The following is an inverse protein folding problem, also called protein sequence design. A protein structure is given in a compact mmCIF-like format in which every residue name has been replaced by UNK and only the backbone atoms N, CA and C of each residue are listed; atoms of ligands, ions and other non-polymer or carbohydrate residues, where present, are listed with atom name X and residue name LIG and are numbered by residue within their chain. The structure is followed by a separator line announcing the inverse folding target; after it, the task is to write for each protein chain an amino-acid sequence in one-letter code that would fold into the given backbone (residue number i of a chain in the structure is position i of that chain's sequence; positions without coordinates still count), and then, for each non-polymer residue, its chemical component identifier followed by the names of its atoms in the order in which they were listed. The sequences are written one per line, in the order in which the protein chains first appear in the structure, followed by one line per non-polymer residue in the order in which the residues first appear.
data_IF_047103161508
#
_entry.id   IF_047103161508
#
_cell.length_a   1.000
_cell.length_b   1.000
_cell.length_c   1.000
_cell.angle_alpha   90.00
_cell.angle_beta   90.00
_cell.angle_gamma   90.00
#
_symmetry.space_group_name_H-M   'P 1'
#
loop_
_entity.id
_entity.type
_entity.pdbx_description
1 polymer ?
#
# COMPACT_ATOMS: atom_id res chain seq x y z
N UNK A 1 36.06 -31.70 -16.52
CA UNK A 1 35.66 -33.07 -14.99
C UNK A 1 37.37 -33.29 -14.74
N UNK A 2 36.93 -33.99 -13.34
CA UNK A 2 36.33 -33.50 -11.71
C UNK A 2 36.57 -31.88 -11.73
N UNK A 3 36.15 -32.06 -10.19
CA UNK A 3 34.70 -31.94 -9.62
C UNK A 3 35.36 -31.18 -7.95
N UNK A 4 34.02 -30.26 -7.79
CA UNK A 4 33.72 -29.61 -6.57
C UNK A 4 34.35 -29.41 -5.04
N UNK A 5 33.63 -28.81 -4.56
CA UNK A 5 34.04 -28.31 -2.75
C UNK A 5 35.01 -27.09 -2.87
N UNK A 6 34.76 -25.84 -1.82
CA UNK A 6 34.00 -26.00 -0.72
C UNK A 6 33.69 -23.79 -0.47
N UNK A 7 32.59 -24.16 0.74
CA UNK A 7 32.73 -22.87 0.88
C UNK A 7 32.38 -21.71 0.92
N UNK A 8 31.49 -20.97 0.72
CA UNK A 8 31.09 -19.89 2.01
C UNK A 8 31.19 -18.40 1.44
N UNK A 9 30.15 -17.75 1.72
CA UNK A 9 29.33 -16.35 2.12
C UNK A 9 30.07 -15.24 1.62
N UNK A 10 28.98 -14.39 1.00
CA UNK A 10 29.07 -12.89 1.78
C UNK A 10 27.20 -13.06 1.57
N UNK A 11 26.63 -12.07 1.97
CA UNK A 11 25.99 -11.29 2.31
C UNK A 11 25.37 -10.54 0.97
N UNK A 12 23.89 -10.84 0.77
CA UNK A 12 23.12 -10.25 -0.84
C UNK A 12 21.40 -9.84 -0.51
N UNK A 13 21.78 -8.97 0.92
CA UNK A 13 19.81 -8.98 1.20
C UNK A 13 19.48 -7.52 1.60
N UNK A 14 19.90 -6.92 0.05
CA UNK A 14 18.76 -5.45 0.11
C UNK A 14 18.15 -6.16 -1.28
N UNK A 15 18.46 -7.30 -1.59
CA UNK A 15 17.20 -7.44 -3.45
C UNK A 15 15.82 -7.35 -3.15
N UNK A 16 15.64 -6.68 -4.48
CA UNK A 16 14.09 -6.69 -4.59
C UNK A 16 12.96 -7.48 -4.16
N UNK A 17 11.85 -7.08 -3.90
CA UNK A 17 10.99 -8.06 -3.32
C UNK A 17 10.64 -9.18 -4.30
N UNK A 18 10.31 -10.24 -4.15
CA UNK A 18 10.11 -11.80 -4.64
C UNK A 18 9.06 -11.46 -5.42
N UNK A 19 8.94 -11.21 -6.65
CA UNK A 19 7.47 -11.34 -7.74
C UNK A 19 7.29 -12.99 -7.80
N UNK A 20 6.15 -12.99 -7.75
CA UNK A 20 5.33 -14.70 -7.72
C UNK A 20 4.14 -14.26 -9.10
N UNK A 21 5.04 -14.95 -10.10
CA UNK A 21 4.23 -14.23 -11.30
C UNK A 21 2.66 -15.21 -11.30
N UNK A 22 1.68 -15.21 -10.09
CA UNK A 22 0.12 -15.68 -9.56
C UNK A 22 -0.51 -14.97 -9.13
N UNK A 23 -2.18 -15.19 -9.20
CA UNK A 23 -2.92 -14.31 -8.66
C UNK A 23 -3.95 -15.53 -8.16
N UNK A 24 -4.37 -14.44 -6.99
CA UNK A 24 -5.11 -15.18 -5.81
C UNK A 24 -6.59 -14.88 -6.78
N UNK A 25 -7.39 -15.74 -6.45
CA UNK A 25 -8.81 -15.96 -7.10
C UNK A 25 -9.84 -17.03 -6.26
N UNK A 26 -10.45 -15.87 -4.98
CA UNK A 26 -11.47 -16.08 -4.29
C UNK A 26 -12.43 -17.45 -4.74
N UNK A 27 -12.64 -17.66 -6.06
CA UNK A 27 -12.83 -18.85 -6.72
C UNK A 27 -12.31 -20.25 -6.73
N UNK A 28 -11.07 -19.79 -7.09
CA UNK A 28 -9.96 -21.28 -7.00
C UNK A 28 -9.40 -21.54 -5.22
N UNK A 29 -10.30 -22.12 -5.03
CA UNK A 29 -9.54 -22.57 -3.34
C UNK A 29 -7.83 -23.10 -3.29
N UNK A 30 -7.44 -23.24 -4.88
CA UNK A 30 -6.06 -23.57 -4.87
C UNK A 30 -5.47 -22.52 -5.15
N UNK A 31 -5.57 -21.22 -5.28
CA UNK A 31 -4.73 -20.25 -5.46
C UNK A 31 -3.90 -19.30 -4.48
N UNK A 32 -5.11 -19.41 -3.74
CA UNK A 32 -3.90 -19.37 -2.02
C UNK A 32 -2.72 -20.92 -1.74
N UNK A 33 -2.84 -21.61 -2.41
CA UNK A 33 -1.81 -22.78 -1.43
C UNK A 33 -1.03 -22.39 -2.64
N UNK A 34 -1.21 -22.15 -3.95
CA UNK A 34 -0.55 -21.82 -5.12
C UNK A 34 0.89 -20.80 -4.80
N UNK A 35 0.08 -20.00 -4.17
CA UNK A 35 0.51 -18.63 -4.10
C UNK A 35 1.84 -18.65 -2.38
N UNK A 36 1.36 -19.92 -1.23
CA UNK A 36 1.63 -20.15 -0.51
C UNK A 36 3.39 -21.13 -0.46
N UNK A 37 2.50 -21.80 -1.09
CA UNK A 37 4.09 -22.91 -1.52
C UNK A 37 5.31 -22.21 -2.53
N UNK A 38 4.43 -21.73 -3.31
CA UNK A 38 5.74 -20.66 -3.89
C UNK A 38 6.69 -19.99 -3.53
N UNK A 39 6.38 -19.48 -2.09
CA UNK A 39 6.38 -18.89 -1.15
C UNK A 39 7.94 -19.36 0.14
N UNK A 40 6.62 -20.63 0.16
CA UNK A 40 7.53 -21.77 1.22
C UNK A 40 7.50 -23.11 1.17
N UNK A 41 8.45 -23.28 -0.11
CA UNK A 41 8.08 -25.10 -0.58
C UNK A 41 7.73 -25.86 0.23
N UNK A 42 8.85 -25.74 1.48
CA UNK A 42 9.09 -26.34 2.45
C UNK A 42 7.46 -26.92 3.41
N UNK A 43 6.74 -25.94 2.80
CA UNK A 43 4.95 -26.26 3.28
C UNK A 43 4.26 -27.23 2.61
N UNK A 44 5.08 -27.75 1.28
CA UNK A 44 4.32 -28.88 1.16
C UNK A 44 5.20 -30.33 1.61
N UNK A 45 5.31 -30.46 2.74
CA UNK A 45 5.89 -31.50 2.84
C UNK A 45 4.42 -32.70 3.79
N UNK A 46 4.52 -33.93 3.69
CA UNK A 46 3.43 -34.34 3.90
C UNK A 46 3.12 -34.28 5.82
N UNK A 47 4.17 -34.12 6.80
CA UNK A 47 3.66 -33.39 8.02
C UNK A 47 3.52 -31.80 8.30
N UNK A 48 3.33 -31.00 6.77
CA UNK A 48 2.67 -29.71 7.28
C UNK A 48 1.53 -30.17 6.78
N UNK A 49 0.66 -28.89 7.65
CA UNK A 49 -0.97 -29.11 7.29
C UNK A 49 -1.38 -27.34 7.21
N UNK A 50 -1.46 -26.84 6.13
CA UNK A 50 -1.81 -25.55 5.52
C UNK A 50 -3.27 -25.05 5.82
N UNK A 51 -3.82 -24.40 6.64
CA UNK A 51 -4.54 -23.98 6.97
C UNK A 51 -4.99 -22.34 6.63
N UNK A 52 -6.16 -21.92 6.03
CA UNK A 52 -6.35 -20.55 5.87
C UNK A 52 -7.64 -20.27 6.39
N UNK A 53 -7.22 -18.66 7.35
CA UNK A 53 -7.90 -18.09 8.07
C UNK A 53 -8.18 -16.75 6.91
N UNK A 54 -10.20 -16.53 6.90
CA UNK A 54 -10.03 -15.32 6.20
C UNK A 54 -10.75 -14.47 7.16
N UNK A 55 -9.89 -13.24 7.06
CA UNK A 55 -9.78 -11.85 7.79
C UNK A 55 -11.58 -11.19 6.55
N UNK A 56 -12.89 -10.83 7.62
CA UNK A 56 -14.05 -10.47 7.06
C UNK A 56 -14.01 -8.64 7.04
N UNK A 57 -12.95 -8.43 7.64
CA UNK A 57 -13.54 -6.53 8.22
C UNK A 57 -12.54 -5.90 7.98
N UNK A 58 -12.35 -6.87 6.34
CA UNK A 58 -11.37 -5.50 5.48
C UNK A 58 -12.74 -4.88 4.72
N UNK A 59 -12.92 -3.89 3.82
CA UNK A 59 -14.43 -3.75 2.59
C UNK A 59 -13.51 -3.55 1.06
N UNK A 60 -12.33 -3.50 1.11
CA UNK A 60 -11.73 -2.76 -0.31
C UNK A 60 -10.42 -4.03 -0.67
N UNK A 61 -10.28 -5.04 0.17
CA UNK A 61 -9.45 -6.05 0.05
C UNK A 61 -9.90 -7.86 0.33
N UNK A 62 -9.02 -8.68 -0.41
CA UNK A 62 -9.70 -9.73 0.88
C UNK A 62 -8.03 -10.06 1.15
N UNK A 63 -7.81 -10.25 2.74
CA UNK A 63 -7.07 -10.65 3.26
C UNK A 63 -6.97 -12.42 4.01
N UNK A 64 -6.31 -12.99 3.92
CA UNK A 64 -5.72 -14.62 4.64
C UNK A 64 -4.69 -14.56 5.03
N UNK A 65 -5.17 -15.29 6.39
CA UNK A 65 -4.11 -15.85 7.08
C UNK A 65 -3.50 -17.11 7.01
N UNK A 66 -2.38 -17.46 6.31
CA UNK A 66 -1.78 -18.82 5.93
C UNK A 66 -1.22 -19.38 7.41
N UNK A 67 -1.44 -20.21 7.56
CA UNK A 67 -0.80 -21.16 8.49
C UNK A 67 -0.01 -22.26 8.65
N UNK A 68 0.90 -23.07 8.96
CA UNK A 68 1.45 -24.49 8.39
C UNK A 68 1.20 -25.07 10.28
N UNK A 69 0.42 -25.71 10.15
CA UNK A 69 0.59 -26.76 11.38
C UNK A 69 1.17 -27.97 11.27
N UNK A 70 1.88 -27.98 12.27
CA UNK A 70 3.05 -29.51 12.19
C UNK A 70 2.87 -30.06 13.50
N UNK A 71 2.74 -31.22 13.75
CA UNK A 71 2.61 -31.68 15.05
C UNK A 71 3.92 -31.41 16.07
N UNK A 72 3.79 -30.85 17.72
CA UNK A 72 5.02 -30.58 18.28
C UNK A 72 4.87 -29.12 18.47
N UNK A 73 4.62 -28.34 17.52
CA UNK A 73 4.50 -27.02 17.71
C UNK A 73 3.24 -26.19 18.72
N UNK A 74 3.49 -25.09 19.09
CA UNK A 74 2.65 -24.50 20.07
C UNK A 74 2.11 -23.48 19.04
N UNK A 75 0.86 -22.76 19.84
CA UNK A 75 0.04 -21.74 19.10
C UNK A 75 1.13 -20.31 18.65
N UNK A 76 1.70 -20.22 19.77
CA UNK A 76 2.91 -18.81 19.57
C UNK A 76 3.72 -19.30 18.48
N UNK A 77 4.49 -20.64 18.08
CA UNK A 77 5.21 -20.70 17.08
C UNK A 77 4.45 -20.72 16.06
N UNK A 78 3.25 -21.57 15.59
CA UNK A 78 2.54 -21.80 14.03
C UNK A 78 1.99 -19.96 13.82
N UNK A 79 1.81 -19.09 14.87
CA UNK A 79 1.44 -17.47 14.41
C UNK A 79 3.02 -16.93 13.96
N UNK A 80 3.92 -17.19 15.11
CA UNK A 80 5.14 -16.53 14.53
C UNK A 80 5.90 -16.62 12.92
N UNK A 81 4.94 -17.75 12.38
CA UNK A 81 5.43 -18.42 11.09
C UNK A 81 4.62 -18.07 10.14
N UNK A 82 3.40 -17.81 10.85
CA UNK A 82 1.96 -16.95 10.13
C UNK A 82 2.57 -15.77 8.80
N UNK A 83 1.81 -16.04 7.79
CA UNK A 83 1.94 -15.03 6.82
C UNK A 83 0.42 -14.39 6.58
N UNK A 84 0.33 -13.65 6.18
CA UNK A 84 -0.40 -12.65 5.57
C UNK A 84 -0.30 -12.44 3.93
N UNK A 85 -2.00 -12.73 3.14
CA UNK A 85 -2.26 -12.83 2.01
C UNK A 85 -2.95 -11.74 1.90
N UNK A 86 -2.58 -10.91 0.95
CA UNK A 86 -3.37 -9.63 0.88
C UNK A 86 -3.35 -9.17 -0.51
N UNK A 87 -5.07 -9.41 -1.03
CA UNK A 87 -4.80 -9.50 -2.36
C UNK A 87 -6.22 -8.41 -3.27
N UNK A 88 -6.04 -7.73 -4.03
CA UNK A 88 -6.51 -6.60 -4.55
C UNK A 88 -8.04 -6.64 -4.50
N UNK A 89 -9.13 -6.05 -4.27
CA UNK A 89 -10.26 -6.07 -4.37
C UNK A 89 -10.82 -5.28 -5.92
N UNK A 90 -11.21 -5.63 -6.67
CA UNK A 90 -11.81 -5.75 -8.25
C UNK A 90 -12.40 -4.07 -7.88
N UNK A 91 -12.20 -3.39 -9.12
CA UNK A 91 -12.13 -1.86 -9.64
C UNK A 91 -11.85 -0.71 -8.56
N UNK A 92 -10.97 -1.40 -7.51
CA UNK A 92 -10.39 -0.37 -6.54
C UNK A 92 -9.25 0.73 -7.06
N UNK A 93 -8.26 0.06 -8.19
CA UNK A 93 -7.21 0.28 -9.04
C UNK A 93 -7.56 2.09 -9.69
N UNK A 94 -8.66 2.34 -9.71
CA UNK A 94 -9.56 3.76 -10.06
C UNK A 94 -8.89 4.89 -8.83
N UNK A 95 -8.71 4.60 -7.71
CA UNK A 95 -8.40 5.12 -6.20
C UNK A 95 -6.74 5.22 -6.06
N UNK A 96 -6.58 3.79 -6.09
CA UNK A 96 -5.76 3.05 -5.48
C UNK A 96 -4.33 2.80 -6.25
N UNK A 97 -3.54 3.62 -6.69
CA UNK A 97 -1.74 3.03 -7.10
C UNK A 97 -1.29 1.99 -6.12
N UNK A 98 -1.42 0.75 -7.30
CA UNK A 98 -0.66 -0.73 -6.44
C UNK A 98 0.71 -0.61 -6.74
N UNK A 99 1.48 0.18 -8.04
CA UNK A 99 2.87 0.34 -7.55
C UNK A 99 3.44 1.22 -6.33
N UNK A 100 2.66 2.00 -6.01
CA UNK A 100 3.06 3.46 -4.95
C UNK A 100 2.60 2.55 -3.70
N UNK A 101 1.63 1.83 -3.35
CA UNK A 101 1.29 1.39 -2.35
C UNK A 101 1.87 0.23 -1.78
N UNK A 102 2.94 -0.39 -2.98
CA UNK A 102 3.45 -1.48 -2.62
C UNK A 102 5.29 -0.69 -2.07
N UNK A 103 5.74 0.11 -3.07
CA UNK A 103 6.37 1.37 -2.77
C UNK A 103 6.43 1.76 -0.99
N UNK A 104 5.61 2.38 -1.14
CA UNK A 104 5.13 2.61 0.52
C UNK A 104 5.07 1.88 1.47
N UNK A 105 4.91 0.55 1.24
CA UNK A 105 5.20 -0.83 1.94
C UNK A 105 6.68 -1.18 2.18
N UNK A 106 7.26 -0.74 1.04
CA UNK A 106 8.60 -1.37 1.17
C UNK A 106 9.47 -0.51 2.25
N UNK A 107 8.79 1.03 1.54
CA UNK A 107 9.46 2.24 2.06
C UNK A 107 9.16 2.00 3.91
N UNK A 108 8.43 2.17 4.09
CA UNK A 108 7.48 1.86 5.95
C UNK A 108 8.53 0.35 6.62
N UNK A 109 8.79 -0.86 5.85
CA UNK A 109 9.53 -2.16 6.28
C UNK A 109 11.12 -1.80 6.72
N UNK A 110 11.58 -0.81 6.14
CA UNK A 110 12.71 -0.41 6.16
C UNK A 110 13.24 0.55 7.11
N UNK A 111 12.22 1.23 7.49
CA UNK A 111 11.63 2.28 8.93
C UNK A 111 11.42 1.46 10.22
N UNK A 112 10.85 0.00 9.62
CA UNK A 112 10.22 -0.72 10.75
C UNK A 112 8.80 -0.78 11.12
N UNK A 113 8.54 -0.02 10.39
CA UNK A 113 6.69 0.90 10.16
C UNK A 113 5.88 -0.20 9.91
N UNK A 114 6.44 -0.69 8.96
CA UNK A 114 5.59 -1.97 8.29
C UNK A 114 5.74 -3.48 8.62
N UNK A 115 5.55 -4.24 8.62
CA UNK A 115 5.66 -5.94 8.82
C UNK A 115 6.24 -6.07 7.21
N UNK A 116 7.12 -7.33 7.55
CA UNK A 116 8.40 -7.69 6.87
C UNK A 116 7.27 -8.28 5.80
N UNK A 117 7.78 -7.74 4.44
CA UNK A 117 7.34 -7.78 2.91
C UNK A 117 7.37 -9.00 2.16
N UNK A 118 7.12 -10.19 2.40
CA UNK A 118 8.02 -11.40 1.65
C UNK A 118 7.85 -11.44 0.71
N UNK A 119 6.79 -11.13 -0.20
CA UNK A 119 6.37 -11.50 -1.49
C UNK A 119 5.60 -10.53 -2.28
N UNK A 120 5.47 -10.22 -3.25
CA UNK A 120 4.64 -9.43 -4.50
C UNK A 120 4.18 -10.99 -5.16
N UNK A 121 2.59 -10.13 -5.76
CA UNK A 121 2.07 -11.71 -6.41
C UNK A 121 0.91 -10.43 -7.60
N UNK A 122 0.73 -10.73 -8.73
CA UNK A 122 0.16 -10.19 -9.95
C UNK A 122 -1.59 -9.31 -9.54
N UNK A 123 -2.02 -9.81 -8.45
CA UNK A 123 -3.38 -8.66 -7.66
C UNK A 123 -2.70 -8.81 -6.24
N UNK A 124 -1.93 -9.17 -5.65
CA UNK A 124 -1.58 -8.52 -4.37
C UNK A 124 -0.30 -8.73 -3.55
N UNK A 125 0.14 -9.11 -2.50
CA UNK A 125 1.19 -8.91 -1.63
C UNK A 125 1.19 -9.92 -0.40
N UNK A 126 2.16 -10.46 -0.12
CA UNK A 126 2.07 -11.25 1.41
C UNK A 126 3.34 -10.72 1.66
N UNK A 127 3.01 -10.81 3.16
CA UNK A 127 3.52 -10.08 4.22
C UNK A 127 3.43 -10.65 5.75
N UNK A 128 4.45 -10.52 6.66
CA UNK A 128 5.00 -11.42 7.34
C UNK A 128 3.43 -11.31 8.80
N UNK A 129 2.96 -11.99 9.16
CA UNK A 129 1.39 -11.60 10.35
C UNK A 129 2.22 -10.81 11.10
N UNK A 130 1.43 -10.24 11.99
CA UNK A 130 1.52 -9.56 13.66
C UNK A 130 0.78 -10.40 14.12
N UNK A 131 0.99 -11.24 15.31
CA UNK A 131 0.09 -11.20 16.48
C UNK A 131 -0.64 -10.17 17.43
N UNK A 132 -1.83 -10.45 17.41
CA UNK A 132 -2.94 -9.16 17.76
C UNK A 132 -4.25 -9.18 17.36
N UNK A 133 -4.81 -8.33 17.64
CA UNK A 133 -5.90 -7.33 17.06
C UNK A 133 -5.94 -6.72 16.91
N UNK A 134 -6.81 -5.74 15.64
CA UNK A 134 -6.97 -4.47 15.77
C UNK A 134 -7.57 -3.27 16.78
N UNK A 135 -7.02 -2.51 16.61
CA UNK A 135 -7.92 -1.57 17.78
C UNK A 135 -8.65 -0.82 17.49
N UNK A 136 -9.90 -0.85 18.30
CA UNK A 136 -11.38 -0.66 18.24
C UNK A 136 -11.57 0.93 18.09
N UNK A 137 -12.82 1.50 18.07
CA UNK A 137 -13.02 2.97 18.16
C UNK A 137 -12.67 2.80 20.03
N UNK A 138 -13.06 2.33 20.65
CA UNK A 138 -13.30 2.55 22.27
C UNK A 138 -11.72 2.40 22.71
N UNK A 139 -10.77 1.48 22.41
CA UNK A 139 -9.43 1.80 22.40
C UNK A 139 -8.84 2.39 22.30
N UNK A 140 -8.86 3.47 21.45
CA UNK A 140 -8.46 5.08 21.00
C UNK A 140 -9.20 5.74 21.69
N UNK A 141 -10.15 5.44 22.72
CA UNK A 141 -10.13 6.38 23.47
C UNK A 141 -9.25 6.10 25.18
N UNK A 142 -8.82 4.89 24.84
CA UNK A 142 -7.72 4.52 25.99
C UNK A 142 -6.68 5.58 26.17
N UNK A 143 -5.85 6.54 27.43
CA UNK A 143 -4.83 7.24 27.32
C UNK A 143 -3.38 6.07 26.73
N UNK A 144 -2.94 5.25 27.35
CA UNK A 144 -1.77 4.51 26.78
C UNK A 144 -2.25 4.04 25.63
N UNK A 145 -3.14 4.06 24.47
CA UNK A 145 -3.52 3.13 23.16
C UNK A 145 -2.96 4.64 22.62
N UNK A 146 -3.96 5.38 22.38
CA UNK A 146 -3.79 6.78 21.99
C UNK A 146 -2.84 7.66 21.97
N UNK A 147 -2.11 7.47 22.43
CA UNK A 147 -0.59 8.09 22.73
C UNK A 147 0.67 7.08 22.42
N UNK A 148 0.44 6.01 21.98
CA UNK A 148 1.26 4.56 21.74
C UNK A 148 0.89 5.45 20.28
N UNK A 149 -0.31 5.13 19.49
CA UNK A 149 -0.58 5.18 18.07
C UNK A 149 0.09 6.55 17.85
N UNK A 150 -0.16 7.93 18.42
CA UNK A 150 0.51 9.32 18.44
C UNK A 150 2.23 9.36 18.51
N UNK A 151 2.73 8.68 19.22
CA UNK A 151 3.84 8.43 19.04
C UNK A 151 4.32 7.81 17.76
N UNK A 152 3.97 6.82 17.45
CA UNK A 152 4.01 6.12 16.27
C UNK A 152 3.70 6.82 14.86
N UNK A 153 3.17 7.46 14.66
CA UNK A 153 2.84 8.62 13.77
C UNK A 153 3.73 9.80 13.77
N UNK A 154 3.83 10.09 14.61
CA UNK A 154 4.84 11.61 14.94
C UNK A 154 6.40 10.61 14.14
N UNK A 155 6.83 9.81 14.68
CA UNK A 155 8.08 8.83 14.11
C UNK A 155 8.23 8.88 13.02
N UNK A 156 6.60 7.75 12.38
CA UNK A 156 6.75 8.07 10.81
C UNK A 156 6.77 9.80 10.15
N UNK A 157 6.35 10.57 10.40
CA UNK A 157 5.78 12.21 10.02
C UNK A 157 7.54 12.92 10.21
N UNK A 158 8.43 12.25 10.99
CA UNK A 158 9.82 12.26 11.25
C UNK A 158 10.48 11.79 10.36
N UNK A 159 10.69 10.97 10.52
CA UNK A 159 11.65 10.00 9.40
C UNK A 159 11.13 9.49 8.47
N UNK A 160 10.32 9.33 7.72
CA UNK A 160 10.27 8.40 6.21
C UNK A 160 9.91 9.45 5.40
N UNK A 161 10.75 9.08 4.03
CA UNK A 161 10.94 10.58 3.47
C UNK A 161 9.59 10.21 2.21
N UNK A 162 8.85 10.96 2.03
CA UNK A 162 8.25 11.33 0.99
C UNK A 162 8.42 10.96 -0.61
N UNK A 163 7.93 9.63 -0.92
CA UNK A 163 7.77 9.33 -2.68
C UNK A 163 7.02 10.19 -3.24
N UNK A 164 8.11 11.25 -4.31
CA UNK A 164 7.82 12.59 -4.74
C UNK A 164 7.97 11.80 -6.17
N UNK A 165 6.19 12.15 -7.23
CA UNK A 165 6.84 12.07 -8.18
C UNK A 165 7.65 12.90 -9.21
N UNK A 166 8.99 12.64 -9.46
CA UNK A 166 9.76 12.79 -10.59
C UNK A 166 9.70 13.10 -12.02
N UNK A 167 8.56 14.09 -11.86
CA UNK A 167 8.34 14.82 -13.68
C UNK A 167 9.26 15.27 -13.96
N UNK A 168 9.84 14.96 -15.05
CA UNK A 168 10.64 16.20 -15.92
C UNK A 168 9.90 17.34 -16.31
N UNK A 169 10.63 18.47 -15.73
CA UNK A 169 10.02 19.83 -16.18
C UNK A 169 9.88 19.69 -17.38
N UNK A 170 8.77 20.29 -18.30
CA UNK A 170 8.40 20.50 -19.41
C UNK A 170 8.81 22.06 -19.45
N UNK A 171 10.43 22.35 -19.51
CA UNK A 171 10.66 23.10 -20.07
C UNK A 171 10.04 23.97 -21.74
N UNK A 172 9.38 24.84 -21.31
CA UNK A 172 8.45 25.49 -22.21
C UNK A 172 9.41 25.32 -23.69
N UNK A 173 8.90 24.56 -24.53
CA UNK A 173 9.57 24.42 -26.00
C UNK A 173 8.22 23.56 -26.63
N UNK A 174 7.18 24.75 -27.85
CA UNK A 174 6.49 24.21 -28.45
C UNK A 174 6.59 22.96 -29.07
N UNK A 175 4.77 22.33 -28.86
CA UNK A 175 4.13 21.99 -30.18
C UNK A 175 3.97 20.47 -30.42
N UNK A 176 3.19 19.62 -29.81
CA UNK A 176 2.53 18.44 -30.29
C UNK A 176 1.18 18.40 -29.90
N UNK A 177 0.02 18.79 -30.76
CA UNK A 177 -1.39 17.95 -29.70
C UNK A 177 -1.55 16.41 -29.74
N UNK A 178 -1.79 15.82 -28.94
CA UNK A 178 -2.48 14.44 -28.49
C UNK A 178 -3.66 15.08 -27.89
N UNK A 179 -4.82 13.95 -28.36
CA UNK A 179 -6.58 14.45 -28.39
C UNK A 179 -7.15 14.49 -26.70
N UNK A 180 -8.33 14.92 -26.73
CA UNK A 180 -9.39 14.77 -25.90
C UNK A 180 -9.69 14.53 -24.66
N UNK A 181 -8.82 15.99 -23.90
CA UNK A 181 -9.78 15.95 -22.10
C UNK A 181 -9.77 17.31 -21.99
N UNK A 182 -10.58 18.26 -21.95
CA UNK A 182 -10.46 19.56 -21.67
C UNK A 182 -9.98 19.60 -19.80
N UNK A 183 -8.53 18.81 -19.74
CA UNK A 183 -8.20 18.31 -18.49
C UNK A 183 -7.67 19.65 -17.52
N UNK A 184 -8.19 20.28 -16.99
CA UNK A 184 -7.44 20.59 -15.21
C UNK A 184 -5.89 20.19 -15.44
N UNK A 185 -5.31 20.85 -15.65
CA UNK A 185 -4.08 19.87 -15.32
C UNK A 185 -4.08 19.52 -14.05
N UNK A 186 -4.10 18.79 -13.23
CA UNK A 186 -3.89 18.04 -11.99
C UNK A 186 -2.95 17.80 -10.86
N UNK A 187 -1.58 18.27 -11.58
CA UNK A 187 -0.53 18.53 -10.81
C UNK A 187 -0.05 19.78 -10.73
N UNK A 188 -1.19 20.97 -11.47
CA UNK A 188 -0.81 22.26 -11.34
C UNK A 188 -1.50 22.53 -10.41
N UNK A 189 -2.72 21.64 -9.48
CA UNK A 189 -3.68 22.05 -9.13
C UNK A 189 -3.79 23.18 -7.77
N UNK A 190 -2.71 22.45 -6.77
CA UNK A 190 -2.20 23.20 -5.61
C UNK A 190 -0.73 24.11 -5.98
N UNK A 191 -0.53 24.77 -6.62
CA UNK A 191 0.82 25.59 -6.95
C UNK A 191 1.67 25.43 -5.47
N UNK A 192 3.09 25.23 -5.98
CA UNK A 192 4.47 25.38 -5.34
C UNK A 192 3.87 24.15 -4.27
N UNK A 193 3.08 22.84 -4.41
CA UNK A 193 3.15 21.88 -3.70
C UNK A 193 3.93 20.51 -4.29
N UNK A 194 4.49 20.07 -3.82
CA UNK A 194 4.86 18.75 -4.59
C UNK A 194 3.63 17.49 -5.06
N UNK A 195 3.57 16.75 -5.81
CA UNK A 195 2.85 15.72 -6.20
C UNK A 195 3.03 14.61 -6.32
N UNK A 196 2.20 13.58 -5.50
CA UNK A 196 0.95 13.54 -5.38
C UNK A 196 0.97 14.31 -3.93
N UNK A 197 -0.10 14.82 -3.32
CA UNK A 197 -0.37 15.30 -2.07
C UNK A 197 -2.19 15.45 -2.00
N UNK A 198 -2.91 15.61 -0.90
CA UNK A 198 -3.91 16.15 -0.97
C UNK A 198 -5.32 16.83 -2.15
N UNK A 199 -4.56 17.51 -1.98
CA UNK A 199 -4.78 18.83 -3.31
C UNK A 199 -5.34 18.09 -4.44
N UNK A 200 -4.40 17.23 -5.18
CA UNK A 200 -4.44 16.70 -6.35
C UNK A 200 -5.28 15.47 -6.49
N UNK A 201 -5.15 14.27 -5.27
CA UNK A 201 -5.56 13.19 -5.13
C UNK A 201 -6.91 13.85 -4.97
N UNK A 202 -7.73 14.72 -4.29
CA UNK A 202 -8.87 15.28 -3.95
C UNK A 202 -9.51 16.25 -5.99
N UNK A 203 -8.63 16.31 -6.69
CA UNK A 203 -9.28 16.37 -7.78
C UNK A 203 -9.16 15.51 -9.29
N UNK A 204 -8.11 14.37 -8.76
CA UNK A 204 -8.06 12.88 -9.66
C UNK A 204 -9.91 12.24 -9.01
N UNK A 205 -10.02 12.02 -7.85
CA UNK A 205 -11.43 11.56 -7.49
C UNK A 205 -12.91 12.46 -7.67
N UNK A 206 -12.66 13.63 -7.47
CA UNK A 206 -13.84 14.44 -8.87
C UNK A 206 -13.97 14.28 -10.23
N UNK A 207 -12.80 14.11 -11.00
CA UNK A 207 -12.47 13.83 -12.23
C UNK A 207 -13.13 12.41 -12.26
N UNK A 208 -13.17 11.50 -11.41
CA UNK A 208 -13.50 9.98 -11.95
C UNK A 208 -15.05 9.87 -11.48
N UNK A 209 -15.66 10.73 -11.08
CA UNK A 209 -17.04 11.10 -10.44
C UNK A 209 -17.78 10.52 -11.51
N UNK A 210 -19.10 9.50 -12.20
CA UNK A 210 -20.21 9.71 -12.78
C UNK A 210 -20.49 10.98 -13.69
N UNK A 211 -21.00 11.34 -14.62
CA UNK A 211 -21.39 12.63 -15.63
C UNK A 211 -22.27 12.34 -16.46
N UNK A 212 -23.03 10.92 -16.09
CA UNK A 212 -24.04 10.63 -17.15
C UNK A 212 -25.19 11.19 -17.33
N UNK A 213 -25.45 11.65 -16.21
CA UNK A 213 -26.60 12.32 -16.05
C UNK A 213 -26.59 14.17 -15.70
N UNK A 214 -27.28 14.76 -16.03
CA UNK A 214 -27.35 16.33 -15.69
C UNK A 214 -27.06 16.81 -14.20
N UNK A 215 -27.28 16.36 -12.91
CA UNK A 215 -27.71 16.20 -11.60
C UNK A 215 -25.99 15.31 -11.34
N UNK A 216 -25.72 14.36 -11.91
CA UNK A 216 -24.15 14.18 -11.94
C UNK A 216 -23.28 15.09 -12.16
N UNK A 217 -23.27 15.82 -13.46
CA UNK A 217 -22.68 17.01 -14.11
C UNK A 217 -22.45 18.42 -12.87
N UNK A 218 -23.70 18.61 -12.54
CA UNK A 218 -23.57 19.75 -11.46
C UNK A 218 -22.99 19.72 -10.42
N UNK A 219 -23.41 18.30 -9.63
CA UNK A 219 -22.76 18.18 -8.46
C UNK A 219 -20.96 17.60 -8.63
N UNK A 220 -20.59 17.45 -9.67
CA UNK A 220 -19.48 17.52 -10.14
C UNK A 220 -18.50 18.64 -10.34
N UNK A 221 -19.48 20.06 -10.90
CA UNK A 221 -18.78 20.98 -10.99
C UNK A 221 -19.33 21.98 -9.61
N UNK A 222 -19.90 21.60 -8.51
CA UNK A 222 -19.96 22.65 -6.95
C UNK A 222 -19.52 21.41 -6.80
N UNK A 223 -18.50 20.39 -6.73
CA UNK A 223 -17.46 20.21 -5.83
C UNK A 223 -16.18 20.36 -6.14
N UNK A 224 -15.97 20.83 -7.59
CA UNK A 224 -14.56 21.62 -8.13
C UNK A 224 -14.34 22.48 -7.66
N UNK A 225 -15.73 23.67 -7.78
CA UNK A 225 -15.67 25.00 -7.72
C UNK A 225 -15.53 24.92 -5.64
N UNK A 226 -15.99 23.87 -4.91
CA UNK A 226 -15.62 23.81 -3.76
C UNK A 226 -14.01 23.59 -3.43
N UNK A 227 -13.57 22.55 -4.46
CA UNK A 227 -12.11 22.44 -4.38
C UNK A 227 -10.98 23.41 -4.85
N UNK A 228 -11.48 24.14 -5.42
CA UNK A 228 -11.04 25.27 -6.18
C UNK A 228 -11.15 26.49 -4.90
N UNK A 229 -11.79 26.91 -4.32
CA UNK A 229 -11.98 27.69 -2.92
C UNK A 229 -11.16 26.89 -2.09
N UNK A 230 -11.41 25.91 -1.47
CA UNK A 230 -10.69 25.08 -0.57
C UNK A 230 -8.78 25.65 -0.51
N UNK A 231 -8.17 24.97 -1.94
CA UNK A 231 -7.06 25.34 -2.43
C UNK A 231 -6.90 26.84 -2.27
N UNK A 232 -7.47 27.68 -2.65
CA UNK A 232 -7.34 29.45 -2.68
C UNK A 232 -6.92 29.42 -1.29
N UNK A 233 -8.46 28.88 -0.09
CA UNK A 233 -7.97 29.54 1.32
C UNK A 233 -6.71 28.68 2.15
N UNK A 234 -6.78 27.38 2.14
CA UNK A 234 -6.20 26.19 2.66
C UNK A 234 -4.39 25.95 2.40
N UNK A 235 -3.76 26.19 0.50
CA UNK A 235 -3.01 25.07 0.77
C UNK A 235 -1.92 26.06 0.81
N UNK A 236 -1.98 27.26 1.12
CA UNK A 236 -0.36 28.02 1.64
C UNK A 236 -0.87 28.45 2.75
N UNK A 237 -1.98 28.25 3.50
CA UNK A 237 -1.57 28.26 5.00
C UNK A 237 0.21 27.74 5.62
N UNK A 238 0.49 28.49 6.23
CA UNK A 238 1.67 28.03 7.25
C UNK A 238 1.31 27.30 8.01
N UNK A 239 2.13 26.09 7.38
CA UNK A 239 1.81 24.81 8.81
C UNK A 239 2.90 24.26 9.46
N UNK A 240 3.35 23.35 9.87
CA UNK A 240 4.78 22.69 11.09
C UNK A 240 5.22 22.18 9.75
N UNK A 241 6.41 22.54 9.66
CA UNK A 241 7.24 22.19 8.92
C UNK A 241 6.95 22.81 7.27
N UNK A 242 8.04 21.98 6.35
CA UNK A 242 7.97 22.58 4.63
C UNK A 242 7.20 21.71 4.15
N UNK A 243 5.82 22.12 3.63
CA UNK A 243 4.84 21.38 2.83
C UNK A 243 4.09 20.30 4.20
N UNK A 244 4.28 20.40 5.29
CA UNK A 244 3.87 19.90 5.57
C UNK A 244 4.67 18.40 6.26
N UNK A 245 5.57 18.24 6.26
CA UNK A 245 6.92 17.30 6.47
C UNK A 245 7.99 18.71 7.65
N UNK A 246 8.30 17.29 8.91
CA UNK A 246 9.17 18.11 9.18
C UNK A 246 10.86 18.84 8.85
N UNK A 247 11.10 20.19 8.69
CA UNK A 247 12.58 20.26 8.66
C UNK A 247 13.14 19.35 9.48
N UNK A 248 14.12 18.28 9.05
CA UNK A 248 15.03 16.97 9.35
C UNK A 248 16.44 18.09 10.02
#
# INVERSE_FOLDING_TARGET
MPSQTSNGVCNGLLGHVRFIPLSYESTDPESASKLVLALRPEWASPDSKIDFIRFTDGITNTLLKAVNKKEGLSEEEIDNQAILLRAYGNGTDVIIDRPRETQNHELLMKFGLAPELLARFNNGMIYKFIRGRPTTPSDLRVPSIYLAVARRLAQWHATVPCIHEKHPQKNGVNGAAASGSNGVDVDTVAPGKPSPNVWTVMQKWILVLPTKTEAQRARQADLQKELTRLIAELSQRPGLGENGVSPT
#
